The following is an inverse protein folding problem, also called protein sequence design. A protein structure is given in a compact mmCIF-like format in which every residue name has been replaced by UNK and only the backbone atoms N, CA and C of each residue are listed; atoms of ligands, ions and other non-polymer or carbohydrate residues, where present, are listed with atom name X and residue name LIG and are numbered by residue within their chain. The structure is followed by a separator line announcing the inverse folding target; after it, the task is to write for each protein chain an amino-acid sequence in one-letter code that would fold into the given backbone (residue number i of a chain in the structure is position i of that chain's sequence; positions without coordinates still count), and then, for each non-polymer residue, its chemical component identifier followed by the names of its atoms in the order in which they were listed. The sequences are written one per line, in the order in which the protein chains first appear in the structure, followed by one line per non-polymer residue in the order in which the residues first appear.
data_IF_286569862663
#
_entry.id   IF_286569862663
#
_cell.length_a   1.000
_cell.length_b   1.000
_cell.length_c   1.000
_cell.angle_alpha   90.00
_cell.angle_beta   90.00
_cell.angle_gamma   90.00
#
_symmetry.space_group_name_H-M   'P 1'
#
loop_
_entity.id
_entity.type
_entity.pdbx_description
1 polymer ?
#
# COMPACT_ATOMS: atom_id res chain seq x y z
N UNK A 1 48.92 -5.36 3.88
CA UNK A 1 47.26 -5.43 4.77
C UNK A 1 46.59 -4.87 3.58
N UNK A 2 45.53 -5.53 4.02
CA UNK A 2 44.29 -6.18 2.54
C UNK A 2 43.32 -5.41 2.35
N UNK A 3 43.12 -4.59 2.20
CA UNK A 3 41.84 -3.66 2.10
C UNK A 3 40.82 -4.39 1.61
N UNK A 4 39.67 -4.36 2.55
CA UNK A 4 38.53 -5.10 1.64
C UNK A 4 37.75 -4.18 1.86
N UNK A 5 37.55 -3.80 0.29
CA UNK A 5 36.34 -3.16 -0.25
C UNK A 5 35.21 -3.85 -0.11
N UNK A 6 33.86 -2.96 1.42
CA UNK A 6 32.72 -3.72 1.32
C UNK A 6 32.07 -2.67 0.22
N UNK A 7 32.00 -3.38 -0.96
CA UNK A 7 31.19 -3.05 -2.07
C UNK A 7 29.63 -3.17 -1.46
N UNK A 8 29.03 -1.89 -0.98
CA UNK A 8 27.32 -1.89 -0.73
C UNK A 8 27.11 -2.38 -2.38
N UNK A 9 26.52 -3.20 -2.26
CA UNK A 9 25.78 -3.50 -3.80
C UNK A 9 24.68 -2.45 -3.77
N UNK A 10 24.80 -1.28 -4.36
CA UNK A 10 23.43 -0.70 -5.02
C UNK A 10 22.18 -1.44 -4.99
N UNK A 11 21.44 -1.26 -4.25
CA UNK A 11 20.15 -2.16 -4.57
C UNK A 11 19.04 -1.20 -5.48
N UNK A 12 19.52 -1.20 -6.88
CA UNK A 12 19.04 -0.89 -7.98
C UNK A 12 18.00 -1.87 -8.60
N UNK A 13 18.09 -3.09 -8.82
CA UNK A 13 17.36 -3.92 -9.00
C UNK A 13 16.21 -4.19 -7.64
N UNK A 14 16.27 -3.97 -6.83
CA UNK A 14 14.77 -4.11 -5.76
C UNK A 14 13.48 -4.03 -5.81
N UNK A 15 12.85 -3.48 -7.36
CA UNK A 15 11.49 -3.33 -7.27
C UNK A 15 10.92 -4.38 -7.77
N UNK A 16 11.77 -4.54 -9.09
CA UNK A 16 10.36 -5.55 -10.59
C UNK A 16 10.54 -7.29 -10.08
N UNK A 17 11.53 -7.63 -8.95
CA UNK A 17 11.75 -9.15 -8.92
C UNK A 17 10.62 -8.91 -7.47
N UNK A 18 10.84 -8.09 -6.72
CA UNK A 18 9.83 -8.23 -5.67
C UNK A 18 8.21 -8.04 -6.40
N UNK A 19 8.38 -7.09 -7.30
CA UNK A 19 6.66 -7.18 -7.73
C UNK A 19 6.39 -8.19 -8.05
N UNK A 20 7.40 -8.70 -9.20
CA UNK A 20 6.97 -10.40 -9.82
C UNK A 20 6.37 -11.39 -8.83
N UNK A 21 7.41 -11.30 -7.46
CA UNK A 21 6.59 -12.46 -7.12
C UNK A 21 5.48 -11.92 -5.83
N UNK A 22 5.14 -10.62 -5.51
CA UNK A 22 4.06 -10.33 -5.04
C UNK A 22 2.77 -10.75 -5.81
N UNK A 23 3.15 -10.37 -7.38
CA UNK A 23 1.89 -11.02 -8.24
C UNK A 23 1.80 -11.90 -8.46
N UNK A 24 2.82 -13.17 -8.54
CA UNK A 24 2.87 -14.43 -8.65
C UNK A 24 1.67 -14.85 -7.10
N UNK A 25 2.08 -14.97 -5.93
CA UNK A 25 1.68 -14.89 -4.53
C UNK A 25 0.35 -14.41 -5.13
N UNK A 26 -0.01 -13.20 -5.61
CA UNK A 26 -1.88 -12.91 -5.32
C UNK A 26 -2.19 -13.61 -6.38
N UNK A 27 -1.77 -13.98 -7.52
CA UNK A 27 -2.45 -14.89 -8.61
C UNK A 27 -2.75 -16.11 -7.97
N UNK A 28 -1.91 -16.99 -7.43
CA UNK A 28 -1.83 -18.41 -6.68
C UNK A 28 -3.04 -18.24 -5.34
N UNK A 29 -2.98 -16.93 -4.96
CA UNK A 29 -4.21 -16.65 -4.04
C UNK A 29 -5.49 -17.23 -4.70
N UNK A 30 -5.82 -15.92 -5.06
CA UNK A 30 -6.86 -16.23 -5.97
C UNK A 30 -7.31 -17.10 -6.78
N UNK A 31 -6.68 -17.73 -7.34
CA UNK A 31 -6.78 -18.81 -8.02
C UNK A 31 -7.05 -20.26 -7.13
N UNK A 32 -6.45 -20.22 -6.13
CA UNK A 32 -6.84 -21.05 -5.60
C UNK A 32 -7.96 -21.02 -3.82
N UNK A 33 -8.03 -19.50 -3.75
CA UNK A 33 -8.47 -19.32 -2.58
C UNK A 33 -7.67 -19.25 -1.17
N UNK A 34 -6.54 -20.14 -1.57
CA UNK A 34 -5.28 -20.14 -0.37
C UNK A 34 -4.06 -19.51 -0.27
N UNK A 35 -3.68 -19.03 0.25
CA UNK A 35 -1.89 -18.33 1.02
C UNK A 35 -1.72 -19.10 2.74
N UNK A 36 -0.29 -18.85 2.52
CA UNK A 36 0.27 -18.76 4.15
C UNK A 36 0.75 -17.44 4.57
N UNK A 37 0.85 -17.25 5.44
CA UNK A 37 0.69 -16.06 6.53
C UNK A 37 1.90 -15.26 6.05
N UNK A 38 3.29 -15.81 5.49
CA UNK A 38 4.56 -15.11 4.93
C UNK A 38 3.96 -14.61 3.61
N UNK A 39 3.05 -14.87 3.07
CA UNK A 39 2.96 -14.60 1.70
C UNK A 39 2.18 -13.01 2.18
N UNK A 40 0.63 -13.57 2.72
CA UNK A 40 0.15 -12.40 3.05
C UNK A 40 1.25 -11.25 3.82
N UNK A 41 2.13 -11.70 4.58
CA UNK A 41 2.61 -10.80 5.22
C UNK A 41 3.23 -9.74 3.84
N UNK A 42 4.30 -11.22 2.99
CA UNK A 42 4.91 -10.25 1.98
C UNK A 42 4.13 -8.94 1.15
N UNK A 43 2.84 -9.13 0.40
CA UNK A 43 1.96 -8.56 -0.07
C UNK A 43 1.83 -7.68 0.68
N UNK A 44 1.28 -7.56 2.11
CA UNK A 44 1.24 -6.36 3.21
C UNK A 44 2.40 -5.35 2.90
N UNK A 45 3.35 -5.73 3.77
CA UNK A 45 4.53 -5.22 3.16
C UNK A 45 4.55 -4.70 2.24
N UNK A 46 4.92 -5.15 1.02
CA UNK A 46 4.92 -4.23 -0.27
C UNK A 46 4.31 -3.57 -0.32
N UNK A 47 2.84 -3.41 -0.81
CA UNK A 47 2.16 -2.67 -0.37
C UNK A 47 1.68 -1.28 0.24
N UNK A 48 2.06 -1.58 1.80
CA UNK A 48 2.15 -0.53 2.68
C UNK A 48 3.41 0.50 2.47
N UNK A 49 4.21 -0.16 1.98
CA UNK A 49 5.97 0.58 1.34
C UNK A 49 5.76 1.11 0.20
N UNK A 50 4.50 0.91 -0.99
CA UNK A 50 4.48 1.64 -1.98
C UNK A 50 3.66 2.86 -1.44
N UNK A 51 2.40 2.67 -0.78
CA UNK A 51 1.41 3.43 -0.57
C UNK A 51 2.32 4.31 0.15
N UNK A 52 3.09 4.01 1.46
CA UNK A 52 3.83 5.09 2.41
C UNK A 52 5.17 5.95 1.28
N UNK A 53 5.35 5.16 0.11
CA UNK A 53 6.11 6.01 -0.91
C UNK A 53 5.18 6.95 -1.41
N UNK A 54 4.35 6.55 -2.03
CA UNK A 54 3.41 7.78 -2.31
C UNK A 54 3.09 9.28 -1.82
N UNK A 55 2.89 8.39 -0.19
CA UNK A 55 2.54 9.98 1.08
C UNK A 55 3.31 10.17 1.22
N UNK A 56 4.60 9.64 1.55
CA UNK A 56 5.94 10.73 1.56
C UNK A 56 6.12 11.77 0.46
N UNK A 57 5.88 11.13 -0.78
CA UNK A 57 6.30 12.14 -1.97
C UNK A 57 5.37 13.58 -2.10
N UNK A 58 3.83 13.63 -1.15
CA UNK A 58 3.57 14.68 -0.97
C UNK A 58 3.91 15.78 -0.49
N UNK A 59 4.90 15.61 0.56
CA UNK A 59 5.05 16.88 1.43
C UNK A 59 4.50 18.00 1.90
N UNK A 60 3.57 17.79 2.56
CA UNK A 60 2.54 18.64 3.38
C UNK A 60 2.95 19.14 4.89
N UNK A 61 3.01 20.55 4.97
CA UNK A 61 3.27 21.09 6.55
C UNK A 61 2.04 21.57 6.74
N UNK A 62 1.56 20.47 7.76
CA UNK A 62 0.06 20.22 8.76
C UNK A 62 -1.06 20.29 7.68
N UNK A 63 -2.12 20.47 8.62
CA UNK A 63 -3.39 20.58 8.49
C UNK A 63 -4.64 19.48 7.69
N UNK A 64 -5.59 19.65 7.33
CA UNK A 64 -6.48 18.30 7.11
C UNK A 64 -5.97 17.70 5.99
N UNK A 65 -4.96 17.80 5.04
CA UNK A 65 -4.27 16.64 4.20
C UNK A 65 -3.41 16.31 4.84
N UNK A 66 -2.64 16.55 5.35
CA UNK A 66 -1.61 16.08 6.49
C UNK A 66 -1.82 14.80 7.47
N UNK A 67 -3.01 15.73 8.01
CA UNK A 67 -3.70 14.17 9.19
C UNK A 67 -4.23 13.14 8.38
N UNK A 68 -5.14 13.24 7.11
CA UNK A 68 -5.62 12.40 6.16
C UNK A 68 -4.22 11.26 5.40
N UNK A 69 -3.30 11.68 5.33
CA UNK A 69 -2.00 11.48 4.57
C UNK A 69 -1.61 10.31 6.33
N UNK A 70 -1.65 10.95 7.28
CA UNK A 70 -0.81 9.70 8.49
C UNK A 70 -2.12 8.86 7.97
N UNK A 71 -3.39 9.29 8.30
CA UNK A 71 -4.52 8.45 8.76
C UNK A 71 -4.49 7.15 7.28
N UNK A 72 -3.94 7.18 6.06
CA UNK A 72 -3.66 6.43 5.08
C UNK A 72 -2.48 5.75 5.90
N UNK A 73 -1.44 6.02 6.18
CA UNK A 73 -0.27 5.35 6.89
C UNK A 73 -0.72 4.36 7.80
N UNK A 74 -1.76 4.81 8.31
CA UNK A 74 -2.20 3.92 10.28
C UNK A 74 -3.23 2.76 8.95
N UNK A 75 -3.92 2.93 8.21
CA UNK A 75 -5.07 1.88 8.10
C UNK A 75 -4.50 1.20 7.12
N UNK A 76 -3.16 1.48 6.22
CA UNK A 76 -2.53 0.67 5.35
C UNK A 76 -1.61 -0.06 6.43
N UNK A 77 -1.10 -0.08 7.50
CA UNK A 77 -0.43 -0.40 8.71
C UNK A 77 -0.75 -2.29 8.38
N UNK A 78 -1.55 -2.72 8.66
CA UNK A 78 -1.83 -3.84 8.64
C UNK A 78 -2.42 -4.77 7.80
N UNK A 79 -1.92 -4.24 6.34
CA UNK A 79 -1.94 -4.55 4.75
C UNK A 79 -3.24 -5.77 4.77
N UNK A 80 -2.90 -7.08 4.30
CA UNK A 80 -3.74 -7.99 3.93
C UNK A 80 -3.73 -9.26 4.71
N UNK A 81 -2.48 -9.19 5.91
CA UNK A 81 -2.70 -10.29 6.68
C UNK A 81 -4.73 -10.74 7.44
N UNK A 82 -5.05 -9.92 7.88
CA UNK A 82 -6.77 -10.15 8.29
C UNK A 82 -7.36 -10.49 7.36
N UNK A 83 -7.56 -10.79 6.38
CA UNK A 83 -7.76 -11.56 4.86
C UNK A 83 -7.84 -13.19 5.31
N UNK A 84 -6.65 -13.35 6.42
CA UNK A 84 -5.82 -15.14 6.10
C UNK A 84 -6.78 -15.48 7.17
N UNK A 85 -7.70 -16.64 7.12
CA UNK A 85 -8.18 -17.46 8.14
C UNK A 85 -6.85 -18.34 8.37
N UNK A 86 -7.31 -18.84 9.63
CA UNK A 86 -6.12 -19.48 10.28
C UNK A 86 -6.00 -20.85 9.88
N UNK A 87 -6.50 -21.54 8.85
CA UNK A 87 -6.67 -22.39 8.07
C UNK A 87 -5.81 -22.18 6.76
N UNK A 88 -5.52 -20.97 6.29
CA UNK A 88 -4.87 -20.69 5.06
C UNK A 88 -5.82 -20.34 3.88
N UNK A 89 -7.10 -20.51 4.41
CA UNK A 89 -8.21 -19.86 3.34
C UNK A 89 -8.18 -18.33 3.19
N UNK A 90 -8.52 -17.84 2.50
CA UNK A 90 -8.53 -16.31 2.24
C UNK A 90 -9.65 -15.60 2.24
N UNK A 91 -10.29 -14.94 2.82
CA UNK A 91 -11.85 -14.67 2.83
C UNK A 91 -11.69 -13.47 1.53
N UNK A 92 -12.02 -14.01 0.33
CA UNK A 92 -11.88 -13.34 -0.87
C UNK A 92 -13.02 -12.20 -0.94
N UNK A 93 -13.78 -11.75 -0.68
CA UNK A 93 -14.17 -10.74 -0.44
C UNK A 93 -14.16 -9.98 0.19
N UNK A 94 -13.24 -9.71 1.38
CA UNK A 94 -12.21 -8.45 2.22
C UNK A 94 -11.67 -8.49 1.54
N UNK A 95 -10.44 -9.54 0.27
CA UNK A 95 -9.11 -9.57 0.10
C UNK A 95 -9.55 -8.75 -1.39
N UNK A 96 -10.56 -8.99 -2.19
CA UNK A 96 -10.75 -7.96 -3.43
C UNK A 96 -11.30 -6.87 -3.08
N UNK A 97 -12.10 -6.28 -1.76
CA UNK A 97 -12.40 -5.21 -1.49
C UNK A 97 -11.00 -4.09 -0.92
N UNK A 98 -10.18 -4.75 -0.35
CA UNK A 98 -8.75 -3.82 0.04
C UNK A 98 -7.66 -3.57 -0.83
N UNK A 99 -8.32 -4.95 -1.88
CA UNK A 99 -7.31 -4.39 -3.14
C UNK A 99 -8.19 -3.34 -3.92
N UNK A 100 -9.04 -3.14 -3.89
CA UNK A 100 -9.49 -1.98 -4.95
C UNK A 100 -9.44 -1.03 -4.31
N UNK A 101 -9.78 -1.10 -2.84
CA UNK A 101 -9.92 0.75 -2.15
C UNK A 101 -8.42 0.77 -1.74
N UNK A 102 -7.40 0.06 -2.15
CA UNK A 102 -5.82 0.17 -1.79
C UNK A 102 -5.87 0.78 -3.50
N UNK A 103 -6.08 0.19 -4.55
CA UNK A 103 -5.89 0.98 -6.05
C UNK A 103 -6.98 2.57 -6.03
N UNK A 104 -7.79 2.23 -5.30
CA UNK A 104 -8.62 4.06 -5.51
C UNK A 104 -7.97 5.01 -4.30
N UNK A 105 -7.04 4.37 -3.72
CA UNK A 105 -6.29 5.27 -2.54
C UNK A 105 -5.19 5.83 -3.36
N UNK A 106 -3.91 5.08 -4.02
CA UNK A 106 -3.19 5.36 -4.82
C UNK A 106 -3.58 5.96 -5.98
N UNK A 107 -4.64 6.14 -6.84
CA UNK A 107 -5.22 6.73 -7.76
C UNK A 107 -5.38 8.05 -7.45
N UNK A 108 -6.40 8.32 -6.30
CA UNK A 108 -6.44 9.92 -5.71
C UNK A 108 -5.34 10.35 -4.91
N UNK A 109 -4.41 9.51 -4.87
CA UNK A 109 -2.94 10.05 -4.21
C UNK A 109 -2.29 10.62 -5.29
N UNK A 110 -1.96 10.20 -6.60
CA UNK A 110 -1.54 10.99 -7.75
C UNK A 110 -2.26 11.72 -8.80
N UNK A 111 -3.57 11.62 -8.15
CA UNK A 111 -4.62 12.97 -8.78
C UNK A 111 -4.20 14.31 -7.92
N UNK A 112 -4.07 13.96 -6.43
CA UNK A 112 -3.43 14.65 -5.42
C UNK A 112 -2.19 15.41 -6.04
N UNK A 113 -1.35 14.56 -6.06
CA UNK A 113 0.38 15.15 -6.62
C UNK A 113 0.55 15.89 -8.09
N UNK A 114 -0.71 15.73 -8.93
CA UNK A 114 -0.61 16.38 -9.84
C UNK A 114 -1.32 18.14 -9.60
N UNK A 115 -2.18 17.66 -8.52
CA UNK A 115 -2.68 18.94 -8.12
C UNK A 115 -2.14 19.92 -7.06
N UNK A 116 -1.53 19.31 -6.47
CA UNK A 116 -0.13 20.18 -5.81
C UNK A 116 0.78 20.55 -6.65
N UNK A 117 1.19 19.86 -7.74
CA UNK A 117 2.22 20.34 -8.59
C UNK A 117 1.77 21.46 -9.52
N UNK A 118 0.34 21.43 -9.39
CA UNK A 118 -0.18 22.43 -10.54
C UNK A 118 -0.38 23.65 -9.45
N UNK A 119 -0.41 23.98 -8.14
CA UNK A 119 -0.81 24.88 -7.58
C UNK A 119 -2.29 24.68 -6.81
N UNK A 120 -3.29 24.02 -7.24
CA UNK A 120 -4.38 23.73 -6.91
C UNK A 120 -5.23 22.93 -6.17
N UNK A 121 -4.72 22.39 -5.04
CA UNK A 121 -4.86 21.47 -4.30
C UNK A 121 -6.51 22.05 -3.69
N UNK A 122 -7.20 20.84 -4.43
CA UNK A 122 -8.83 20.98 -3.75
C UNK A 122 -9.62 20.22 -2.65
N UNK A 123 -10.38 20.50 -1.95
CA UNK A 123 -10.50 20.12 -1.11
C UNK A 123 -11.83 18.84 -0.74
N UNK A 124 -12.21 18.63 -2.53
CA UNK A 124 -12.82 17.71 -2.90
C UNK A 124 -11.72 16.60 -3.16
N UNK A 125 -10.91 16.57 -3.44
CA UNK A 125 -9.93 15.60 -3.91
C UNK A 125 -9.30 15.20 -2.21
N UNK A 126 -9.27 16.08 -1.23
CA UNK A 126 -8.58 15.70 0.38
C UNK A 126 -10.38 15.28 0.46
N UNK A 127 -11.29 15.15 0.63
CA UNK A 127 -12.25 14.74 1.03
C UNK A 127 -12.98 13.60 0.41
N UNK A 128 -11.92 13.32 -0.65
CA UNK A 128 -12.72 11.93 -1.67
C UNK A 128 -11.68 10.65 -0.98
N UNK A 129 -10.35 11.73 -0.53
CA UNK A 129 -9.49 10.23 0.28
C UNK A 129 -9.37 10.03 1.67
N UNK A 130 -10.28 11.15 2.39
CA UNK A 130 -10.74 10.51 3.89
C UNK A 130 -11.41 9.40 3.72
N UNK A 131 -13.05 9.89 2.84
CA UNK A 131 -14.07 8.82 2.76
C UNK A 131 -13.28 7.12 2.21
N UNK A 132 -12.15 7.22 1.20
CA UNK A 132 -11.50 6.37 1.03
C UNK A 132 -11.04 5.35 2.65
N UNK A 133 -10.08 6.34 3.01
CA UNK A 133 -9.52 5.81 4.24
C UNK A 133 -10.49 5.60 5.19
N UNK A 134 -11.77 6.18 5.65
CA UNK A 134 -12.53 5.54 6.55
C UNK A 134 -13.37 3.82 5.74
N UNK A 135 -13.87 3.59 4.40
CA UNK A 135 -14.56 2.64 4.07
C UNK A 135 -12.99 1.12 4.24
N UNK A 136 -11.64 1.97 3.80
CA UNK A 136 -10.77 0.67 4.16
C UNK A 136 -10.26 0.36 5.36
N UNK A 137 -11.06 1.36 6.51
CA UNK A 137 -10.47 1.02 8.01
C UNK A 137 -11.96 -0.17 8.18
N UNK A 138 -13.30 0.19 7.75
CA UNK A 138 -14.52 -0.42 7.93
C UNK A 138 -14.41 -2.33 7.43
N UNK A 139 -13.40 -2.26 6.36
CA UNK A 139 -13.11 -3.61 5.46
C UNK A 139 -12.49 -4.54 6.54
N UNK A 140 -11.31 -4.32 7.88
CA UNK A 140 -10.68 -4.95 8.31
C UNK A 140 -11.57 -4.94 9.77
N UNK A 141 -12.32 -3.64 10.20
CA UNK A 141 -13.52 -4.05 10.96
C UNK A 141 -14.54 -5.35 11.31
#
# INVERSE_FOLDING_TARGET
MVHRNNTRRKKTDGNLGETIRVASIVQKGVNTGRSSRVEMDTISRIASQNIRKKVNGLSTKGGRLSETLADILSATSKGYLGVLAPNGRIQKEKFDALMAIDDEIVRCLEILESEISSGKTTDESVQALQNLVKQRKEIED
#
